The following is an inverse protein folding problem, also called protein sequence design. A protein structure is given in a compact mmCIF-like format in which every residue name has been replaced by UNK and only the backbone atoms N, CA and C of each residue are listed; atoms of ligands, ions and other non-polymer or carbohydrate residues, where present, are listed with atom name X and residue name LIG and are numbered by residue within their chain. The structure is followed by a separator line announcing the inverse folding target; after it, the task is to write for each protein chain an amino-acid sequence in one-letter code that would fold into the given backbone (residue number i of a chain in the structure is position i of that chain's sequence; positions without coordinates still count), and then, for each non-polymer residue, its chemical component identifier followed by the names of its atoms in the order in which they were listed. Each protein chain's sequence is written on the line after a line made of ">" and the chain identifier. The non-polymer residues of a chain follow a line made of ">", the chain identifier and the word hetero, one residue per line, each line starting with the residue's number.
data_IF_512002444308
#
_entry.id   IF_512002444308
#
_cell.length_a   1.000
_cell.length_b   1.000
_cell.length_c   1.000
_cell.angle_alpha   90.00
_cell.angle_beta   90.00
_cell.angle_gamma   90.00
#
_symmetry.space_group_name_H-M   'P 1'
#
loop_
_entity.id
_entity.type
_entity.pdbx_description
1 polymer ?
#
# COMPACT_ATOMS: atom_id res chain seq x y z
N UNK A 1 -16.59 14.92 8.49
CA UNK A 1 -17.15 13.47 8.71
C UNK A 1 -16.60 12.52 8.35
N UNK A 2 -15.81 11.14 8.97
CA UNK A 2 -14.73 10.41 9.14
C UNK A 2 -15.01 9.71 7.36
N UNK A 3 -16.09 9.81 6.96
CA UNK A 3 -15.98 9.59 5.63
C UNK A 3 -15.77 10.36 4.36
N UNK A 4 -16.25 11.87 4.52
CA UNK A 4 -16.11 12.45 3.45
C UNK A 4 -14.37 12.59 3.19
N UNK A 5 -13.55 12.55 4.01
CA UNK A 5 -12.16 12.53 4.22
C UNK A 5 -11.57 10.68 3.66
N UNK A 6 -12.12 10.26 3.42
CA UNK A 6 -11.98 8.70 3.29
C UNK A 6 -12.51 8.90 1.57
N UNK A 7 -13.21 9.64 1.02
CA UNK A 7 -13.62 9.52 -0.51
C UNK A 7 -12.89 11.02 -0.61
N UNK A 8 -13.17 11.92 -0.91
CA UNK A 8 -11.79 12.69 -1.50
C UNK A 8 -10.43 12.66 -1.25
N UNK A 9 -10.49 11.97 -2.77
CA UNK A 9 -9.10 11.53 -3.58
C UNK A 9 -8.56 12.58 -3.99
N UNK A 10 -8.93 13.95 -4.37
CA UNK A 10 -8.84 15.04 -5.04
C UNK A 10 -7.41 15.71 -4.40
N UNK A 11 -7.32 15.43 -3.52
CA UNK A 11 -5.54 15.88 -2.75
C UNK A 11 -4.68 15.01 -2.69
N UNK A 12 -5.06 13.33 -3.48
CA UNK A 12 -4.55 12.65 -3.02
C UNK A 12 -4.40 11.49 -1.96
N UNK A 13 -3.95 10.19 -2.02
CA UNK A 13 -4.37 9.55 -0.77
C UNK A 13 -2.94 8.94 -0.50
N UNK A 14 -2.63 8.91 1.13
CA UNK A 14 -1.19 8.02 1.51
C UNK A 14 -1.80 6.82 2.07
N UNK A 15 -1.00 5.58 1.67
CA UNK A 15 -0.72 4.34 1.83
C UNK A 15 0.10 4.25 3.21
N UNK A 16 -0.69 3.92 4.17
CA UNK A 16 -0.09 3.24 5.40
C UNK A 16 -0.10 1.98 5.91
N UNK A 17 0.36 1.08 6.32
CA UNK A 17 0.61 0.19 7.23
C UNK A 17 -0.40 0.11 8.50
N UNK A 18 -1.69 -0.50 8.44
CA UNK A 18 -2.71 -0.28 9.25
C UNK A 18 -2.38 -1.02 10.61
N UNK A 19 -1.97 -2.58 10.14
CA UNK A 19 -1.09 -2.88 11.23
C UNK A 19 -0.04 -2.80 12.38
N UNK A 20 0.85 -1.66 11.25
CA UNK A 20 1.65 -0.79 12.04
C UNK A 20 1.21 0.65 13.35
N UNK A 21 -0.05 0.78 12.36
CA UNK A 21 -0.60 1.67 13.16
C UNK A 21 -1.64 1.20 14.27
N UNK A 22 -1.90 -0.08 14.23
CA UNK A 22 -2.67 -0.53 15.70
C UNK A 22 -1.76 -0.79 16.43
N UNK A 23 -0.53 -0.76 16.57
CA UNK A 23 0.88 -1.10 17.72
C UNK A 23 0.92 -0.15 18.25
N UNK A 24 1.04 1.73 17.62
CA UNK A 24 0.50 2.42 18.52
C UNK A 24 -0.16 2.66 19.46
N UNK A 25 0.39 3.09 21.12
CA UNK A 25 0.00 2.89 21.97
C UNK A 25 -0.77 5.32 22.12
N UNK A 26 -0.04 5.53 21.57
CA UNK A 26 -0.14 7.02 21.23
C UNK A 26 -0.64 7.78 20.00
N UNK A 27 -2.45 8.15 20.17
CA UNK A 27 -2.82 8.55 19.21
C UNK A 27 -1.68 9.88 18.19
N UNK A 28 -0.99 10.76 19.32
CA UNK A 28 0.09 11.32 18.37
C UNK A 28 1.09 10.85 17.61
N UNK A 29 1.33 9.43 17.69
CA UNK A 29 2.51 8.32 17.00
C UNK A 29 1.43 8.09 15.74
N UNK A 30 0.20 7.83 15.99
CA UNK A 30 -0.82 7.29 15.13
C UNK A 30 -0.55 8.21 14.04
N UNK A 31 -1.35 10.15 14.18
CA UNK A 31 -1.22 10.71 13.32
C UNK A 31 0.20 11.18 12.49
N UNK A 32 1.22 11.21 13.23
CA UNK A 32 2.68 10.87 12.97
C UNK A 32 2.68 10.05 12.00
N UNK A 33 2.84 9.48 12.32
CA UNK A 33 2.56 8.22 11.23
C UNK A 33 2.04 8.04 9.89
N UNK A 34 0.59 8.71 10.07
CA UNK A 34 0.13 9.02 8.79
C UNK A 34 0.44 9.78 7.69
N UNK A 35 0.61 10.75 8.28
CA UNK A 35 1.84 12.31 7.93
C UNK A 35 3.37 12.03 7.65
N UNK A 36 3.44 10.99 7.68
CA UNK A 36 5.06 11.11 7.55
C UNK A 36 4.75 9.78 6.19
N UNK A 37 3.92 8.45 6.53
CA UNK A 37 3.84 7.09 5.88
C UNK A 37 4.21 7.78 3.92
N UNK A 38 5.31 7.50 3.42
CA UNK A 38 5.75 7.44 1.85
C UNK A 38 6.15 8.94 1.44
N UNK A 39 6.45 10.18 2.78
CA UNK A 39 7.08 11.14 2.28
C UNK A 39 8.53 10.57 2.35
N UNK A 40 8.99 11.59 1.49
CA UNK A 40 10.47 11.78 1.33
C UNK A 40 10.92 12.90 0.96
N UNK A 41 10.62 13.62 1.34
CA UNK A 41 11.06 15.39 1.08
C UNK A 41 10.04 15.94 2.63
N UNK A 42 11.54 17.19 2.73
CA UNK A 42 11.36 18.19 4.72
C UNK A 42 9.50 18.51 4.27
N UNK A 43 8.98 17.98 5.28
CA UNK A 43 7.76 18.75 5.74
C UNK A 43 7.87 20.01 6.76
N UNK A 44 7.60 20.91 6.22
CA UNK A 44 7.10 22.05 6.92
C UNK A 44 5.85 22.69 7.80
N UNK A 45 6.03 22.93 9.14
CA UNK A 45 4.20 22.98 9.67
C UNK A 45 4.51 24.20 11.00
N UNK A 46 3.85 25.20 10.47
CA UNK A 46 3.50 26.54 11.49
C UNK A 46 2.90 25.93 12.65
N UNK A 47 2.97 26.46 14.25
CA UNK A 47 3.07 25.63 15.27
C UNK A 47 2.01 25.45 15.38
N UNK A 48 0.67 26.32 15.06
CA UNK A 48 -0.30 26.69 15.42
C UNK A 48 -1.25 25.71 14.35
N UNK A 49 -0.82 25.26 13.21
CA UNK A 49 -1.44 24.49 11.92
C UNK A 49 -1.21 23.16 12.62
N UNK A 50 -0.14 22.68 13.28
CA UNK A 50 0.00 21.27 13.91
C UNK A 50 -0.38 21.68 14.85
N UNK A 51 -0.95 22.25 15.80
CA UNK A 51 -1.54 21.98 17.21
C UNK A 51 -2.94 21.72 16.83
N UNK A 52 -3.61 22.40 15.49
CA UNK A 52 -4.80 22.68 14.89
C UNK A 52 -5.42 20.94 14.26
N UNK A 53 -3.97 20.47 13.71
CA UNK A 53 -3.94 18.85 12.90
C UNK A 53 -3.87 18.33 14.04
N UNK A 54 -3.65 18.43 15.57
CA UNK A 54 -3.59 17.35 16.17
C UNK A 54 -4.47 17.12 17.18
N UNK A 55 -5.61 18.52 17.20
CA UNK A 55 -7.25 18.70 17.91
C UNK A 55 -6.05 19.04 19.44
N UNK A 56 -4.99 19.61 19.65
CA UNK A 56 -4.25 20.16 21.24
C UNK A 56 -4.02 21.86 20.95
N UNK A 57 -4.99 22.97 20.26
CA UNK A 57 -4.74 24.33 19.92
C UNK A 57 -5.20 24.43 21.86
N UNK A 58 -6.10 23.80 22.56
CA UNK A 58 -5.93 24.86 23.92
C UNK A 58 -5.24 24.02 25.08
N UNK A 59 -4.98 23.23 24.62
CA UNK A 59 -3.94 21.76 25.47
C UNK A 59 -2.61 22.09 26.13
N UNK A 60 -1.72 22.74 25.17
CA UNK A 60 -0.49 22.95 25.12
C UNK A 60 -0.11 24.45 25.15
N UNK A 61 -0.18 25.23 26.26
CA UNK A 61 0.12 26.71 26.63
C UNK A 61 1.54 27.23 25.97
N UNK A 62 2.38 26.29 26.37
CA UNK A 62 3.40 26.49 26.17
C UNK A 62 4.33 25.36 25.26
N UNK A 63 4.92 25.76 24.05
CA UNK A 63 5.59 25.28 23.02
C UNK A 63 6.34 23.80 23.49
N UNK A 64 7.25 24.66 24.55
CA UNK A 64 8.22 23.15 25.11
C UNK A 64 7.58 21.91 25.79
N UNK A 65 6.05 22.28 26.36
CA UNK A 65 4.92 20.91 26.59
C UNK A 65 4.59 20.03 25.23
N UNK A 66 4.02 21.19 24.29
CA UNK A 66 3.96 20.37 22.95
C UNK A 66 4.91 19.22 22.75
N UNK A 67 6.25 20.01 22.51
CA UNK A 67 7.37 18.91 22.20
C UNK A 67 7.53 17.75 23.11
N UNK A 68 7.64 18.09 24.14
CA UNK A 68 7.68 17.19 25.20
C UNK A 68 6.98 15.79 25.28
N UNK A 69 5.39 16.70 25.26
CA UNK A 69 4.43 15.18 25.19
C UNK A 69 3.70 15.25 24.41
N UNK A 70 3.75 15.69 22.92
CA UNK A 70 3.38 14.71 21.59
C UNK A 70 4.25 14.88 20.83
N UNK A 71 5.17 15.62 20.68
CA UNK A 71 6.46 15.45 19.27
C UNK A 71 7.30 13.92 19.79
N UNK A 72 8.49 14.37 20.83
CA UNK A 72 9.31 13.01 21.43
C UNK A 72 9.02 12.31 21.41
N UNK A 73 7.58 11.98 22.68
CA UNK A 73 6.82 10.30 22.65
C UNK A 73 6.80 9.98 21.21
N UNK A 74 5.94 10.42 20.55
CA UNK A 74 5.14 10.51 19.27
C UNK A 74 6.73 9.62 18.71
N UNK A 75 7.76 10.13 18.54
CA UNK A 75 9.31 9.93 17.94
C UNK A 75 9.69 8.54 18.29
N UNK A 76 9.59 8.61 19.69
CA UNK A 76 10.34 7.51 20.37
C UNK A 76 9.60 6.25 19.68
N UNK A 77 8.42 6.09 19.64
CA UNK A 77 7.05 5.69 19.90
C UNK A 77 7.35 4.89 17.92
N UNK A 78 7.37 5.60 17.26
CA UNK A 78 7.99 5.80 15.74
C UNK A 78 9.39 5.02 15.25
N UNK A 79 10.33 5.26 16.79
CA UNK A 79 11.29 4.96 16.04
C UNK A 79 11.07 3.67 16.86
N UNK A 80 10.77 2.69 17.25
CA UNK A 80 10.74 1.72 17.63
C UNK A 80 10.11 0.65 16.93
N UNK A 81 8.53 1.00 16.55
CA UNK A 81 7.18 0.45 15.93
C UNK A 81 7.23 0.48 14.52
N UNK A 82 7.96 1.81 13.93
CA UNK A 82 7.36 1.95 12.72
C UNK A 82 8.39 2.11 11.40
N UNK A 83 8.18 1.72 10.44
CA UNK A 83 8.93 1.96 9.22
C UNK A 83 9.58 3.19 8.74
N UNK A 84 8.36 4.02 9.17
CA UNK A 84 8.47 5.78 8.91
C UNK A 84 8.46 6.16 10.16
N UNK A 85 9.99 6.56 10.23
CA UNK A 85 10.57 8.11 11.63
C UNK A 85 10.84 9.41 10.91
N UNK A 86 11.31 10.26 11.95
CA UNK A 86 11.06 11.40 11.50
C UNK A 86 12.56 11.75 12.44
N UNK A 87 13.46 12.65 11.80
CA UNK A 87 14.01 14.01 12.78
C UNK A 87 13.45 15.31 12.48
N UNK A 88 13.92 15.66 13.62
CA UNK A 88 12.65 16.98 13.49
C UNK A 88 13.69 18.62 13.94
N UNK A 89 13.29 19.37 13.82
CA UNK A 89 14.05 20.57 13.53
C UNK A 89 12.87 21.90 14.26
N UNK A 90 13.27 22.90 15.39
CA UNK A 90 11.98 24.19 15.34
C UNK A 90 12.81 25.29 14.74
N UNK A 91 12.21 26.42 14.28
CA UNK A 91 12.18 27.19 13.57
C UNK A 91 11.84 28.26 14.58
N UNK A 92 12.36 29.28 14.81
CA UNK A 92 12.34 30.23 15.92
C UNK A 92 12.83 31.59 15.05
N UNK A 93 11.34 32.52 15.59
CA UNK A 93 11.41 33.95 15.78
C UNK A 93 12.38 34.90 16.84
N UNK A 94 13.22 34.77 17.16
CA UNK A 94 13.84 35.53 18.35
C UNK A 94 13.77 34.54 19.66
N UNK A 95 12.67 34.43 20.20
CA UNK A 95 12.70 33.92 21.65
C UNK A 95 11.76 32.70 21.64
N UNK A 96 10.70 32.75 20.37
CA UNK A 96 9.60 31.96 20.09
C UNK A 96 9.44 30.64 19.21
N UNK A 97 9.56 29.91 18.78
CA UNK A 97 9.20 28.80 17.98
C UNK A 97 8.03 28.97 17.31
N UNK A 98 8.08 29.45 16.02
CA UNK A 98 6.93 29.27 15.03
C UNK A 98 6.61 28.14 14.21
N UNK A 99 7.26 27.59 13.40
CA UNK A 99 7.48 26.17 12.54
C UNK A 99 8.54 25.01 13.41
N UNK A 100 8.12 23.91 12.75
CA UNK A 100 8.94 22.64 12.58
C UNK A 100 9.19 21.86 11.52
N UNK A 101 9.97 21.51 11.25
CA UNK A 101 10.63 21.16 10.12
C UNK A 101 10.92 19.61 10.26
N UNK A 102 10.20 18.70 9.65
CA UNK A 102 10.43 17.03 10.04
C UNK A 102 10.94 16.66 8.42
N UNK A 103 11.77 16.01 8.88
CA UNK A 103 12.43 15.12 8.11
C UNK A 103 12.38 13.75 8.03
N UNK A 104 11.10 13.02 7.20
CA UNK A 104 10.89 11.78 7.05
C UNK A 104 12.60 10.59 6.87
N UNK A 105 12.27 9.40 7.81
CA UNK A 105 13.18 8.39 7.11
C UNK A 105 12.41 7.93 7.34
N UNK A 106 12.97 6.23 6.33
CA UNK A 106 12.19 5.21 6.42
C UNK A 106 13.33 3.95 6.91
N UNK A 107 12.77 3.35 7.63
CA UNK A 107 13.32 2.37 8.52
C UNK A 107 12.88 0.39 7.78
N UNK A 108 13.38 0.36 6.89
CA UNK A 108 13.00 -1.10 6.32
C UNK A 108 12.92 -1.94 7.54
N UNK A 109 13.65 -2.58 8.02
CA UNK A 109 13.55 -2.75 9.38
C UNK A 109 12.46 -3.29 9.90
N UNK A 110 11.70 -2.19 10.04
CA UNK A 110 10.63 -2.71 11.00
C UNK A 110 9.18 -2.55 10.34
N UNK A 111 9.49 -2.90 8.92
CA UNK A 111 8.57 -3.37 7.99
C UNK A 111 7.45 -4.79 7.79
N UNK A 112 6.32 -4.39 7.85
CA UNK A 112 5.68 -6.29 8.10
C UNK A 112 6.26 -6.92 6.92
N UNK A 113 7.14 -8.05 7.05
CA UNK A 113 7.64 -9.25 6.22
C UNK A 113 6.20 -9.53 4.85
N UNK A 114 5.33 -9.96 5.90
CA UNK A 114 4.30 -10.63 5.25
C UNK A 114 3.72 -9.52 4.07
N UNK A 115 3.84 -8.03 4.18
CA UNK A 115 2.96 -7.09 3.36
C UNK A 115 3.79 -6.86 2.52
N UNK A 116 5.44 -6.71 2.96
CA UNK A 116 6.73 -6.29 2.10
C UNK A 116 6.72 -7.85 1.03
N UNK A 117 6.47 -8.71 1.61
CA UNK A 117 6.90 -9.80 0.37
C UNK A 117 5.81 -10.24 -0.71
N UNK A 118 4.50 -9.81 -0.13
CA UNK A 118 3.05 -9.58 -1.20
C UNK A 118 3.28 -8.05 -2.28
N UNK A 119 4.06 -6.98 -1.88
CA UNK A 119 4.57 -6.31 -2.35
C UNK A 119 5.33 -6.60 -3.43
N UNK A 120 6.60 -6.92 -3.17
CA UNK A 120 7.43 -7.62 -3.57
C UNK A 120 7.11 -8.75 -5.13
N UNK A 121 5.69 -9.76 -4.30
CA UNK A 121 5.26 -10.26 -5.57
C UNK A 121 4.14 -9.72 -6.78
N UNK A 122 3.67 -8.76 -6.58
CA UNK A 122 2.84 -7.65 -6.87
C UNK A 122 3.85 -6.95 -8.07
N UNK A 123 5.21 -6.44 -7.64
CA UNK A 123 6.26 -5.66 -8.40
C UNK A 123 6.66 -6.48 -9.41
N UNK A 124 6.84 -7.82 -8.97
CA UNK A 124 8.28 -8.80 -9.61
C UNK A 124 7.83 -9.59 -10.65
N UNK A 125 6.31 -9.29 -11.17
CA UNK A 125 5.46 -10.18 -12.45
C UNK A 125 5.30 -10.76 -12.47
N UNK A 126 3.95 -11.47 -13.37
CA UNK A 126 3.61 -12.92 -13.55
C UNK A 126 4.80 -14.05 -13.93
N UNK A 127 5.63 -13.88 -13.21
CA UNK A 127 6.72 -14.99 -13.75
C UNK A 127 7.35 -15.58 -12.64
N UNK A 128 6.01 -15.01 -11.47
CA UNK A 128 6.80 -16.27 -10.11
C UNK A 128 5.48 -17.29 -9.54
N UNK A 129 4.34 -16.71 -9.55
CA UNK A 129 3.40 -17.88 -9.67
C UNK A 129 3.03 -18.40 -10.61
N UNK A 130 3.17 -18.41 -11.97
CA UNK A 130 2.63 -18.52 -13.16
C UNK A 130 4.00 -19.57 -14.12
N UNK A 131 4.05 -20.37 -14.60
CA UNK A 131 4.82 -21.27 -15.03
C UNK A 131 5.24 -20.66 -16.09
N UNK A 132 6.27 -20.42 -16.99
CA UNK A 132 6.41 -19.55 -17.90
C UNK A 132 5.85 -20.44 -18.91
N UNK A 133 5.66 -21.59 -19.19
CA UNK A 133 5.36 -22.15 -20.36
C UNK A 133 3.61 -21.48 -20.48
N UNK A 134 3.30 -21.64 -19.74
CA UNK A 134 1.71 -21.00 -19.14
C UNK A 134 1.31 -19.59 -19.72
N UNK A 135 2.74 -18.67 -19.36
CA UNK A 135 2.61 -17.08 -19.68
C UNK A 135 2.68 -17.08 -21.28
N UNK A 136 3.59 -17.89 -21.39
CA UNK A 136 4.44 -17.78 -22.69
C UNK A 136 3.03 -18.25 -23.83
N UNK A 137 2.57 -19.70 -23.50
CA UNK A 137 0.88 -19.97 -23.94
C UNK A 137 0.03 -18.75 -24.48
N UNK A 138 -0.21 -18.10 -23.18
CA UNK A 138 -1.25 -17.25 -22.95
C UNK A 138 -0.93 -15.99 -23.70
N UNK A 139 0.59 -15.88 -24.22
CA UNK A 139 0.74 -14.51 -24.89
C UNK A 139 0.65 -14.58 -26.70
N UNK A 140 1.42 -16.25 -26.62
CA UNK A 140 1.67 -16.40 -28.44
C UNK A 140 0.28 -17.13 -28.94
N UNK A 141 0.03 -17.92 -28.09
CA UNK A 141 -1.19 -18.41 -28.41
C UNK A 141 -2.55 -17.93 -27.99
N UNK A 142 -3.09 -17.55 -27.31
CA UNK A 142 -4.21 -16.60 -26.55
C UNK A 142 -4.22 -15.43 -26.83
N UNK A 143 -2.77 -14.51 -27.12
CA UNK A 143 -3.09 -13.31 -27.22
C UNK A 143 -3.46 -12.18 -26.38
N UNK A 144 -3.53 -13.08 -25.30
CA UNK A 144 -3.53 -12.04 -24.12
C UNK A 144 -2.42 -10.71 -23.38
N UNK A 145 -2.64 -9.64 -23.46
CA UNK A 145 -1.67 -8.41 -22.83
C UNK A 145 -1.48 -9.04 -21.89
N UNK A 146 -0.28 -8.32 -21.66
CA UNK A 146 0.48 -8.37 -20.13
C UNK A 146 -0.61 -7.86 -18.71
N UNK A 147 -1.20 -7.31 -19.06
CA UNK A 147 -2.58 -6.20 -18.88
C UNK A 147 -3.85 -7.11 -18.65
N UNK A 148 -4.18 -7.94 -19.52
CA UNK A 148 -5.01 -9.10 -19.12
C UNK A 148 -4.49 -10.22 -18.53
N UNK A 149 -3.81 -10.58 -18.95
CA UNK A 149 -3.02 -11.99 -17.75
C UNK A 149 -2.83 -11.35 -15.81
N UNK A 150 -2.49 -10.20 -15.69
CA UNK A 150 -2.30 -9.36 -14.58
C UNK A 150 -3.16 -9.05 -13.64
N UNK A 151 -4.56 -8.60 -14.53
CA UNK A 151 -5.67 -8.65 -14.32
C UNK A 151 -6.62 -10.02 -13.77
N UNK A 152 -6.05 -10.92 -14.29
CA UNK A 152 -6.77 -12.13 -14.15
C UNK A 152 -5.90 -13.01 -13.85
N UNK A 153 -4.60 -12.88 -13.51
CA UNK A 153 -3.77 -13.62 -12.70
C UNK A 153 -4.05 -14.70 -11.41
N UNK A 154 -5.09 -14.04 -10.66
CA UNK A 154 -5.75 -15.29 -9.50
C UNK A 154 -6.20 -16.60 -10.00
N UNK A 155 -7.13 -15.82 -10.93
CA UNK A 155 -7.27 -17.14 -11.91
C UNK A 155 -6.27 -18.02 -12.18
N UNK A 156 -5.37 -17.06 -13.34
CA UNK A 156 -4.77 -18.50 -14.11
C UNK A 156 -3.89 -19.39 -12.95
N UNK A 157 -3.46 -18.85 -11.82
CA UNK A 157 -2.74 -18.99 -11.12
C UNK A 157 -3.42 -20.46 -10.07
N UNK A 158 -4.51 -20.02 -9.43
CA UNK A 158 -5.78 -21.16 -9.33
C UNK A 158 -5.80 -21.93 -10.07
N UNK A 159 -6.02 -21.92 -11.48
CA UNK A 159 -6.18 -23.13 -13.07
C UNK A 159 -4.68 -23.65 -12.74
N UNK A 160 -4.12 -23.01 -12.55
CA UNK A 160 -2.46 -23.93 -12.71
C UNK A 160 -1.98 -25.23 -11.46
N UNK A 161 -2.74 -24.38 -10.58
CA UNK A 161 -2.57 -25.49 -9.35
C UNK A 161 -3.82 -26.17 -9.36
N UNK A 162 -5.17 -26.50 -9.66
CA UNK A 162 -6.10 -26.60 -9.48
C UNK A 162 -6.14 -28.43 -10.58
N UNK A 163 -5.94 -27.78 -11.61
CA UNK A 163 -6.05 -28.30 -12.84
C UNK A 163 -5.24 -29.43 -12.65
N UNK A 164 -5.00 -30.62 -13.59
CA UNK A 164 -4.08 -31.65 -13.74
C UNK A 164 -3.03 -31.22 -14.79
N UNK A 165 -3.44 -30.72 -15.93
CA UNK A 165 -2.95 -30.00 -16.68
C UNK A 165 -3.04 -28.60 -17.35
N UNK A 166 -2.68 -27.53 -17.09
CA UNK A 166 -3.20 -26.30 -17.76
C UNK A 166 -2.93 -26.14 -18.89
N UNK A 167 -1.99 -26.27 -19.64
CA UNK A 167 -1.79 -26.28 -20.97
C UNK A 167 -2.56 -27.35 -21.81
N UNK A 168 -2.84 -28.62 -21.62
CA UNK A 168 -3.94 -29.20 -22.33
C UNK A 168 -5.34 -28.24 -22.26
N UNK A 169 -5.39 -28.08 -21.04
CA UNK A 169 -7.32 -27.25 -20.56
C UNK A 169 -6.84 -25.99 -21.75
N UNK A 170 -5.90 -25.11 -21.84
CA UNK A 170 -5.59 -24.18 -22.12
C UNK A 170 -5.78 -24.11 -23.75
N UNK A 171 -5.54 -25.60 -24.63
CA UNK A 171 -5.12 -25.85 -25.71
C UNK A 171 -6.84 -26.32 -26.16
N UNK A 172 -7.29 -26.68 -25.26
CA UNK A 172 -9.06 -27.39 -25.54
C UNK A 172 -9.87 -25.74 -25.23
N UNK A 173 -9.47 -25.07 -24.68
CA UNK A 173 -10.20 -23.83 -24.58
C UNK A 173 -9.84 -22.73 -25.90
N UNK A 174 -9.11 -22.88 -26.31
CA UNK A 174 -8.67 -22.24 -27.40
C UNK A 174 -9.15 -22.83 -28.74
N UNK A 175 -9.13 -23.92 -29.00
CA UNK A 175 -10.61 -24.81 -29.92
C UNK A 175 -11.91 -24.06 -29.96
N UNK A 176 -12.72 -24.47 -28.72
CA UNK A 176 -14.26 -24.07 -28.18
C UNK A 176 -14.10 -22.30 -28.81
N UNK A 177 -12.94 -21.61 -28.64
CA UNK A 177 -13.26 -20.21 -28.10
C UNK A 177 -13.44 -20.20 -29.82
N UNK A 178 -12.40 -20.19 -30.58
CA UNK A 178 -12.13 -19.48 -31.89
C UNK A 178 -13.97 -19.05 -32.74
N UNK A 179 -15.04 -19.52 -32.62
CA UNK A 179 -16.45 -19.00 -32.63
C UNK A 179 -17.11 -18.43 -32.36
N UNK A 180 -16.45 -18.14 -31.01
CA UNK A 180 -17.06 -16.41 -29.86
C UNK A 180 -16.49 -15.24 -30.43
N UNK A 181 -17.14 -14.27 -30.09
CA UNK A 181 -17.48 -13.12 -30.36
C UNK A 181 -16.12 -12.45 -29.58
N UNK A 182 -15.75 -12.84 -28.24
CA UNK A 182 -15.18 -12.72 -27.55
C UNK A 182 -14.36 -14.02 -26.93
N UNK A 183 -13.61 -14.19 -27.35
CA UNK A 183 -12.64 -15.54 -27.11
C UNK A 183 -11.84 -15.53 -26.10
N UNK A 184 -11.58 -14.59 -25.70
CA UNK A 184 -10.58 -14.36 -23.97
C UNK A 184 -11.78 -14.16 -22.92
N UNK A 185 -12.66 -13.29 -23.27
CA UNK A 185 -13.97 -13.33 -22.11
C UNK A 185 -14.19 -15.31 -21.74
N UNK A 186 -14.68 -15.10 -22.72
CA UNK A 186 -14.93 -16.83 -22.77
C UNK A 186 -13.79 -17.75 -22.39
N UNK A 187 -13.04 -17.81 -22.63
CA UNK A 187 -11.73 -18.55 -22.12
C UNK A 187 -11.55 -18.08 -20.53
N UNK A 188 -11.77 -16.87 -19.98
CA UNK A 188 -11.85 -16.76 -18.48
C UNK A 188 -13.01 -17.12 -17.69
N UNK A 189 -13.91 -16.68 -18.76
CA UNK A 189 -15.64 -17.83 -17.93
C UNK A 189 -15.32 -19.27 -17.98
N UNK A 190 -15.02 -19.62 -18.82
CA UNK A 190 -14.89 -21.17 -18.95
C UNK A 190 -13.72 -21.92 -17.89
N UNK A 191 -12.93 -21.25 -17.37
CA UNK A 191 -11.70 -21.17 -16.35
C UNK A 191 -12.53 -21.56 -15.40
N UNK A 192 -12.94 -20.18 -14.91
CA UNK A 192 -13.81 -19.95 -13.65
C UNK A 192 -14.97 -20.87 -13.25
N UNK A 193 -15.25 -21.47 -14.48
CA UNK A 193 -16.69 -22.75 -14.44
C UNK A 193 -15.65 -23.96 -13.95
N UNK A 194 -14.64 -24.43 -14.70
CA UNK A 194 -13.84 -25.68 -14.39
C UNK A 194 -13.49 -25.56 -13.05
N UNK A 195 -13.00 -24.43 -12.27
CA UNK A 195 -12.63 -23.94 -11.21
C UNK A 195 -13.39 -24.30 -9.80
N UNK A 196 -15.14 -24.07 -10.48
CA UNK A 196 -16.32 -24.09 -9.34
C UNK A 196 -16.33 -25.55 -9.23
N UNK A 197 -16.49 -26.27 -10.42
CA UNK A 197 -17.25 -27.75 -10.59
C UNK A 197 -16.01 -28.76 -9.83
N UNK A 198 -15.60 -28.59 -8.95
CA UNK A 198 -14.09 -28.86 -8.18
C UNK A 198 -14.68 -28.82 -6.90
#
# INVERSE_FOLDING_TARGET
>A
HIWDCCLDFSKGFRKYELATAMKFKSVYSMRFYELLSGQKTKLIYPLEQLKEMFKVQDKYAKTNDFVRKVIEPAKNELDELSPYTFEWSANKEGKKIVSFNFYPIFKPEHRDAELYKKELQKQTGLSWDLGRQVISYLKTSLEFSDKEIKNNRDLFVTAQMELPDIMTELAILRGKSRTKTNPKGWIINALKGKIKDK
#
